data_IF_857070500669
#
_entry.id   IF_857070500669
#
_cell.length_a   1.000
_cell.length_b   1.000
_cell.length_c   1.000
_cell.angle_alpha   90.00
_cell.angle_beta   90.00
_cell.angle_gamma   90.00
#
_symmetry.space_group_name_H-M   'P 1'
#
loop_
_entity.id
_entity.type
_entity.pdbx_description
1 polymer ?
#
# COMPACT_ATOMS: atom_id res chain seq x y z
N UNK A 1 40.68 4.51 -46.76
CA UNK A 1 38.95 5.12 -47.67
C UNK A 1 38.24 3.97 -47.02
N UNK A 2 37.45 4.92 -46.39
CA UNK A 2 36.91 6.39 -45.51
C UNK A 2 36.62 6.51 -44.27
N UNK A 3 36.74 7.48 -43.59
CA UNK A 3 36.17 7.91 -42.47
C UNK A 3 35.06 8.65 -42.69
N UNK A 4 33.88 8.78 -41.95
CA UNK A 4 33.30 9.54 -42.12
C UNK A 4 32.57 10.05 -40.59
N UNK A 5 32.86 10.90 -40.24
CA UNK A 5 32.88 11.56 -38.71
C UNK A 5 30.91 12.43 -38.77
N UNK A 6 30.47 11.80 -37.67
CA UNK A 6 29.35 12.48 -37.75
C UNK A 6 29.91 13.12 -36.15
N UNK A 7 29.72 14.87 -36.92
CA UNK A 7 29.87 15.61 -35.96
C UNK A 7 28.24 15.98 -35.60
N UNK A 8 27.68 15.85 -34.57
CA UNK A 8 26.53 16.36 -33.59
C UNK A 8 27.22 18.01 -32.87
N UNK A 9 27.17 19.28 -33.16
CA UNK A 9 26.56 20.03 -32.95
C UNK A 9 25.85 20.62 -31.56
N UNK A 10 26.62 20.42 -30.48
CA UNK A 10 25.66 21.09 -29.39
C UNK A 10 25.67 22.45 -29.14
N UNK A 11 25.45 23.20 -30.13
CA UNK A 11 24.61 24.40 -29.56
C UNK A 11 23.57 25.08 -29.22
N UNK A 12 23.36 25.22 -27.87
CA UNK A 12 22.74 25.92 -26.89
C UNK A 12 23.23 26.43 -25.62
N UNK A 13 23.58 27.55 -25.29
CA UNK A 13 23.67 28.15 -24.06
C UNK A 13 22.66 27.74 -23.07
N UNK A 14 22.78 27.62 -21.84
CA UNK A 14 21.56 27.47 -20.75
C UNK A 14 21.46 29.00 -20.64
N UNK A 15 20.27 29.17 -20.07
CA UNK A 15 19.95 30.95 -19.59
C UNK A 15 20.37 30.26 -18.18
N UNK A 16 21.18 31.79 -17.76
CA UNK A 16 21.36 31.88 -16.28
C UNK A 16 20.40 32.79 -16.05
N UNK A 17 19.60 32.44 -15.17
CA UNK A 17 18.42 33.26 -14.40
C UNK A 17 18.33 32.18 -13.21
N UNK A 18 18.94 32.71 -11.90
CA UNK A 18 18.87 32.51 -10.88
C UNK A 18 17.22 32.86 -10.33
N UNK A 19 16.22 32.13 -9.42
CA UNK A 19 15.29 33.09 -9.14
C UNK A 19 15.42 33.84 -8.17
N UNK A 20 14.38 34.51 -8.34
CA UNK A 20 14.44 35.90 -7.32
C UNK A 20 14.21 35.85 -6.13
N UNK A 21 14.98 36.03 -5.16
CA UNK A 21 15.16 36.44 -3.95
C UNK A 21 13.52 36.78 -3.35
N UNK A 22 12.69 35.81 -2.92
CA UNK A 22 11.32 36.48 -2.31
C UNK A 22 11.85 37.22 -1.34
N UNK A 23 11.82 38.82 -1.05
CA UNK A 23 11.36 39.47 0.29
C UNK A 23 10.22 39.43 0.83
N UNK A 24 9.99 39.12 1.53
CA UNK A 24 9.22 39.05 2.04
C UNK A 24 8.85 40.31 2.80
N UNK A 25 7.43 40.81 3.05
CA UNK A 25 7.00 42.09 3.15
C UNK A 25 7.22 42.51 4.58
N UNK A 26 8.28 43.87 4.93
CA UNK A 26 8.21 44.28 6.39
C UNK A 26 6.89 44.21 6.57
N UNK A 27 6.66 44.02 7.47
CA UNK A 27 5.19 45.08 8.24
C UNK A 27 5.49 46.31 8.94
N UNK A 28 4.72 47.02 8.79
CA UNK A 28 4.50 48.42 9.15
C UNK A 28 4.66 48.18 10.64
N UNK A 29 5.17 49.48 11.41
CA UNK A 29 5.37 49.19 12.86
C UNK A 29 3.74 49.70 13.25
N UNK A 30 3.67 48.80 14.43
CA UNK A 30 2.40 48.68 15.08
C UNK A 30 1.89 49.54 15.97
N UNK A 31 1.02 50.77 16.14
CA UNK A 31 0.22 51.72 16.33
C UNK A 31 -0.87 51.67 17.18
N UNK A 32 -0.78 51.70 18.53
CA UNK A 32 -1.97 50.92 19.82
C UNK A 32 -2.68 52.40 19.59
N UNK A 33 -3.38 52.80 19.23
CA UNK A 33 -4.79 53.39 19.48
C UNK A 33 -6.11 53.30 18.27
N UNK A 34 -6.70 52.14 18.72
CA UNK A 34 -7.66 51.89 17.97
C UNK A 34 -8.72 51.20 19.53
N UNK A 35 -9.42 51.71 19.85
CA UNK A 35 -10.57 51.16 21.59
C UNK A 35 -11.36 49.67 20.88
N UNK A 36 -11.01 48.81 21.02
CA UNK A 36 -11.72 47.33 20.69
C UNK A 36 -13.40 47.22 21.31
N UNK A 37 -13.88 47.61 20.66
CA UNK A 37 -15.40 46.68 21.45
C UNK A 37 -15.37 45.23 21.61
N UNK A 38 -15.40 44.52 22.44
CA UNK A 38 -15.25 43.70 23.12
C UNK A 38 -16.73 42.98 22.81
N UNK A 39 -16.17 42.10 21.20
CA UNK A 39 -16.98 41.21 21.27
C UNK A 39 -16.94 39.87 21.73
N UNK A 40 -17.52 39.38 23.40
CA UNK A 40 -17.13 38.16 24.08
C UNK A 40 -17.13 36.88 22.67
N UNK A 41 -16.43 36.52 22.49
CA UNK A 41 -15.96 35.28 22.32
C UNK A 41 -16.12 33.96 23.43
N UNK A 42 -16.88 33.71 23.57
CA UNK A 42 -17.03 32.02 24.26
C UNK A 42 -15.43 31.56 24.35
N UNK A 43 -14.75 31.54 24.89
CA UNK A 43 -13.52 30.94 25.24
C UNK A 43 -13.55 29.36 25.14
N UNK A 44 -13.25 29.82 24.15
CA UNK A 44 -12.66 28.04 23.93
C UNK A 44 -12.05 27.21 25.17
N UNK A 45 -12.59 26.35 25.90
CA UNK A 45 -12.06 25.36 26.61
C UNK A 45 -10.84 25.12 26.15
N UNK A 46 -9.67 25.69 27.00
CA UNK A 46 -8.56 24.88 27.18
C UNK A 46 -8.25 23.45 27.10
N UNK A 47 -8.23 22.68 26.48
CA UNK A 47 -8.67 21.11 27.03
C UNK A 47 -7.10 20.97 28.24
N UNK A 48 -7.33 20.21 29.14
CA UNK A 48 -7.18 19.91 30.26
C UNK A 48 -5.56 19.08 30.00
N UNK A 49 -4.78 19.38 30.49
CA UNK A 49 -3.34 18.40 30.50
C UNK A 49 -4.23 16.51 30.54
N UNK A 50 -5.08 16.57 31.67
CA UNK A 50 -5.70 15.45 30.99
C UNK A 50 -6.13 14.81 30.08
N UNK A 51 -7.60 15.84 29.37
CA UNK A 51 -7.93 15.64 28.10
C UNK A 51 -7.04 14.95 27.02
N UNK A 52 -5.59 15.69 27.18
CA UNK A 52 -5.00 16.15 26.03
C UNK A 52 -3.66 14.10 26.02
N UNK A 53 -4.26 13.90 27.14
CA UNK A 53 -3.26 12.52 27.27
C UNK A 53 -4.45 11.33 26.79
N UNK A 54 -5.85 11.52 27.08
CA UNK A 54 -6.31 10.74 25.88
C UNK A 54 -6.23 10.58 24.57
N UNK A 55 -6.10 11.54 23.75
CA UNK A 55 -5.59 11.03 22.80
C UNK A 55 -4.43 10.64 22.12
N UNK A 56 -3.59 10.09 23.53
CA UNK A 56 -2.58 8.98 23.35
C UNK A 56 -2.56 7.27 23.48
N UNK A 57 -4.00 7.37 23.89
CA UNK A 57 -4.70 5.93 24.35
C UNK A 57 -4.62 5.29 22.67
N UNK A 58 -4.04 4.16 23.05
CA UNK A 58 -3.66 3.24 22.07
C UNK A 58 -5.52 3.11 21.33
N UNK A 59 -6.22 2.85 21.87
CA UNK A 59 -7.65 2.70 20.85
C UNK A 59 -7.84 4.35 20.31
N UNK A 60 -7.47 4.93 20.25
CA UNK A 60 -7.53 6.36 19.84
C UNK A 60 -6.44 6.48 18.68
N UNK A 61 -4.96 6.74 18.99
CA UNK A 61 -4.27 6.69 17.85
C UNK A 61 -4.38 5.34 16.63
N UNK A 62 -4.91 4.52 16.87
CA UNK A 62 -4.88 3.29 15.61
C UNK A 62 -6.67 3.06 15.53
N UNK A 63 -7.34 4.05 15.80
CA UNK A 63 -9.19 3.97 15.40
C UNK A 63 -9.23 4.14 14.20
N UNK A 64 -10.08 3.00 13.40
CA UNK A 64 -10.66 2.83 12.72
C UNK A 64 -12.06 2.28 12.44
N UNK A 65 -12.69 2.97 13.62
CA UNK A 65 -14.28 2.81 13.57
C UNK A 65 -15.11 3.82 13.42
N UNK A 66 -15.49 2.82 12.64
CA UNK A 66 -16.63 3.72 11.59
C UNK A 66 -16.43 3.67 10.03
N UNK A 67 -15.14 3.65 10.07
CA UNK A 67 -14.47 3.68 8.50
C UNK A 67 -14.94 2.35 7.64
N UNK A 68 -15.13 2.74 7.01
CA UNK A 68 -15.57 2.03 5.32
C UNK A 68 -14.02 1.23 4.53
N UNK A 69 -14.02 0.08 4.91
CA UNK A 69 -12.72 -0.70 4.14
C UNK A 69 -13.07 -1.23 2.86
N UNK A 70 -12.18 -1.59 1.86
CA UNK A 70 -11.90 -2.53 1.05
C UNK A 70 -10.54 -3.22 0.68
N UNK A 71 -10.70 -4.27 0.61
CA UNK A 71 -9.24 -5.31 0.79
C UNK A 71 -9.19 -6.12 -0.33
N UNK A 72 -8.95 -6.24 -1.19
CA UNK A 72 -8.72 -7.00 -2.66
C UNK A 72 -7.67 -8.30 -1.69
N UNK A 73 -7.88 -9.16 -2.71
CA UNK A 73 -7.12 -10.67 -1.84
C UNK A 73 -7.39 -11.12 -0.28
N UNK A 74 -8.64 -10.17 0.26
CA UNK A 74 -8.51 -10.91 1.63
C UNK A 74 -9.53 -12.12 2.16
N UNK A 75 -8.98 -12.71 1.51
CA UNK A 75 -9.28 -14.03 1.31
C UNK A 75 -8.31 -15.06 2.02
N UNK A 76 -7.37 -14.45 2.22
CA UNK A 76 -6.07 -15.38 3.12
C UNK A 76 -4.68 -14.74 3.20
N UNK A 77 -3.25 -15.20 3.39
CA UNK A 77 -2.63 -14.60 4.07
C UNK A 77 -2.61 -12.80 4.38
N UNK A 78 -1.86 -12.03 3.92
CA UNK A 78 -1.46 -10.60 4.25
C UNK A 78 -3.03 -10.17 4.28
N UNK A 79 -3.66 -10.04 3.09
CA UNK A 79 -5.44 -9.78 2.83
C UNK A 79 -6.16 -10.11 4.18
N UNK A 80 -6.02 -11.20 4.64
CA UNK A 80 -7.06 -12.18 5.46
C UNK A 80 -6.34 -10.86 6.89
N UNK A 81 -5.19 -10.71 6.89
CA UNK A 81 -4.52 -10.06 8.43
C UNK A 81 -4.99 -8.80 8.77
N UNK A 82 -5.24 -7.99 7.19
CA UNK A 82 -5.69 -6.59 7.14
C UNK A 82 -7.13 -6.78 7.59
N UNK A 83 -7.62 -7.46 6.82
CA UNK A 83 -8.88 -7.43 7.00
C UNK A 83 -9.38 -7.67 8.37
N UNK A 84 -8.71 -8.77 9.23
CA UNK A 84 -9.07 -8.88 10.53
C UNK A 84 -8.88 -7.74 11.68
N UNK A 85 -7.20 -7.11 10.99
CA UNK A 85 -7.22 -5.69 12.13
C UNK A 85 -8.09 -4.93 11.68
N UNK A 86 -8.48 -4.20 10.47
CA UNK A 86 -9.47 -2.95 10.47
C UNK A 86 -10.86 -3.78 10.85
N UNK A 87 -11.41 -4.55 10.66
CA UNK A 87 -12.82 -4.83 11.05
C UNK A 87 -12.96 -5.74 12.69
N UNK A 88 -11.81 -6.28 13.20
CA UNK A 88 -11.70 -6.18 15.11
C UNK A 88 -11.37 -4.78 15.95
N UNK A 89 -10.46 -4.03 15.04
CA UNK A 89 -11.03 -2.43 15.72
C UNK A 89 -12.03 -1.56 15.01
N UNK A 90 -13.21 -1.86 14.34
CA UNK A 90 -14.57 -1.51 14.14
C UNK A 90 -14.64 -0.59 12.65
N UNK A 91 -13.92 -1.28 11.23
CA UNK A 91 -14.00 -0.35 10.38
C UNK A 91 -14.82 -1.98 9.96
N UNK A 92 -16.27 -1.57 9.22
CA UNK A 92 -16.56 -2.71 7.84
C UNK A 92 -16.13 -2.60 6.76
N UNK A 93 -15.24 -3.80 6.57
CA UNK A 93 -14.31 -4.46 6.04
C UNK A 93 -15.49 -5.05 4.75
N UNK A 94 -15.42 -4.37 3.20
CA UNK A 94 -15.26 -5.28 2.45
C UNK A 94 -13.95 -5.82 1.91
N UNK A 95 -14.24 -7.34 1.62
CA UNK A 95 -13.33 -8.16 1.12
C UNK A 95 -13.38 -8.63 -0.10
N UNK A 96 -12.17 -8.69 -1.54
CA UNK A 96 -13.07 -8.98 -2.58
C UNK A 96 -11.83 -10.22 -3.16
N UNK A 97 -12.26 -10.91 -4.01
CA UNK A 97 -10.92 -11.88 -4.63
C UNK A 97 -12.38 -12.82 -5.46
N UNK A 98 -11.58 -13.55 -6.34
CA UNK A 98 -12.30 -14.57 -7.73
C UNK A 98 -12.89 -15.75 -6.64
N UNK A 99 -12.94 -16.00 -5.53
CA UNK A 99 -13.30 -17.27 -5.10
C UNK A 99 -14.20 -16.83 -3.94
N UNK A 100 -15.51 -17.03 -4.37
CA UNK A 100 -16.26 -16.53 -3.39
C UNK A 100 -16.03 -17.24 -2.36
N UNK A 101 -16.60 -18.65 -2.48
CA UNK A 101 -16.06 -19.89 -1.46
C UNK A 101 -15.23 -19.33 -0.29
N UNK A 102 -14.06 -18.97 -0.68
CA UNK A 102 -13.19 -18.42 0.47
C UNK A 102 -13.50 -17.29 1.19
N UNK A 103 -14.01 -16.24 0.38
CA UNK A 103 -14.43 -14.82 1.32
C UNK A 103 -15.79 -15.32 1.71
N UNK A 104 -16.92 -16.10 1.46
CA UNK A 104 -17.58 -16.26 2.36
C UNK A 104 -17.44 -16.81 3.80
N UNK A 105 -16.00 -18.12 3.67
CA UNK A 105 -15.92 -18.73 4.66
C UNK A 105 -15.08 -17.68 5.61
N UNK A 106 -14.44 -16.66 5.25
CA UNK A 106 -13.57 -15.52 5.79
C UNK A 106 -14.93 -15.07 6.82
N UNK A 107 -15.38 -14.14 5.68
CA UNK A 107 -16.71 -13.55 6.27
C UNK A 107 -17.48 -14.21 8.11
N UNK A 108 -17.77 -15.63 7.43
CA UNK A 108 -18.48 -16.97 8.39
C UNK A 108 -17.65 -17.26 9.58
N UNK A 109 -16.10 -17.26 9.71
CA UNK A 109 -15.99 -17.38 10.94
C UNK A 109 -15.25 -15.99 11.01
N UNK A 110 -14.66 -14.51 10.89
CA UNK A 110 -14.36 -14.08 11.27
C UNK A 110 -14.77 -12.73 12.16
N UNK A 111 -16.29 -12.65 11.46
CA UNK A 111 -17.52 -12.01 12.22
C UNK A 111 -17.54 -11.96 13.36
N UNK A 112 -17.49 -13.16 14.07
CA UNK A 112 -17.47 -13.36 15.62
C UNK A 112 -16.94 -12.47 16.42
N UNK A 113 -17.33 -12.02 17.43
CA UNK A 113 -16.74 -10.65 18.37
C UNK A 113 -15.36 -10.08 17.95
N UNK A 114 -15.99 -9.33 16.62
CA UNK A 114 -15.38 -8.26 16.30
C UNK A 114 -16.13 -6.50 16.39
N UNK A 115 -15.55 -5.20 16.48
CA UNK A 115 -16.29 -4.49 16.69
C UNK A 115 -16.77 -3.74 15.35
N UNK A 116 -16.22 -3.59 13.93
CA UNK A 116 -16.94 -3.65 12.41
C UNK A 116 -17.15 -5.09 12.26
N UNK A 117 -17.56 -5.22 10.79
CA UNK A 117 -18.26 -5.87 9.82
C UNK A 117 -17.50 -6.78 8.52
N UNK A 118 -17.50 -8.13 8.26
CA UNK A 118 -16.60 -7.99 7.36
C UNK A 118 -17.76 -8.82 5.91
N UNK A 119 -17.70 -8.16 5.05
CA UNK A 119 -18.68 -8.34 3.61
C UNK A 119 -17.94 -8.98 2.28
N UNK A 120 -18.15 -9.92 2.02
CA UNK A 120 -17.58 -10.55 0.81
C UNK A 120 -18.58 -9.70 -0.11
N UNK A 121 -17.42 -9.64 -1.46
CA UNK A 121 -17.64 -9.36 -2.72
C UNK A 121 -17.09 -10.02 -3.97
N UNK A 122 -17.37 -11.03 -4.43
CA UNK A 122 -16.50 -11.19 -5.85
C UNK A 122 -16.21 -10.37 -6.79
N UNK A 123 -14.94 -10.08 -7.34
CA UNK A 123 -14.25 -9.34 -8.10
C UNK A 123 -13.01 -10.15 -8.68
N UNK A 124 -13.06 -9.88 -9.53
CA UNK A 124 -11.36 -10.19 -10.76
C UNK A 124 -10.47 -8.92 -10.55
N UNK A 125 -9.65 -8.42 -10.12
CA UNK A 125 -9.47 -7.12 -9.58
C UNK A 125 -8.30 -6.72 -10.90
N UNK A 126 -8.13 -7.93 -11.92
CA UNK A 126 -7.35 -7.98 -12.82
C UNK A 126 -7.89 -7.51 -14.02
N UNK A 127 -9.35 -7.38 -14.35
CA UNK A 127 -10.68 -7.45 -15.52
C UNK A 127 -11.15 -5.81 -14.67
N UNK A 128 -10.90 -4.67 -15.94
CA UNK A 128 -11.53 -3.60 -15.75
C UNK A 128 -12.93 -3.07 -15.70
N UNK A 129 -13.33 -4.17 -16.09
CA UNK A 129 -14.89 -3.70 -16.11
C UNK A 129 -15.37 -4.81 -14.64
N UNK A 130 -14.96 -5.53 -14.46
CA UNK A 130 -14.77 -5.92 -12.52
C UNK A 130 -14.74 -5.35 -12.16
N UNK A 131 -13.19 -4.30 -12.12
CA UNK A 131 -13.39 -3.03 -10.81
C UNK A 131 -14.57 -2.30 -11.23
N UNK A 132 -14.97 -1.85 -12.38
CA UNK A 132 -16.28 -0.81 -12.22
C UNK A 132 -17.41 -1.09 -12.14
N UNK A 133 -18.01 -2.55 -11.96
CA UNK A 133 -18.92 -3.22 -11.14
C UNK A 133 -18.59 -3.09 -9.59
N UNK A 134 -17.66 -3.33 -9.40
CA UNK A 134 -17.41 -3.74 -7.69
C UNK A 134 -17.35 -2.05 -7.44
N UNK A 135 -16.91 -0.74 -8.16
CA UNK A 135 -16.91 0.46 -7.69
C UNK A 135 -18.31 0.74 -7.64
N UNK A 136 -19.21 -0.02 -8.44
CA UNK A 136 -20.52 0.51 -8.39
C UNK A 136 -21.64 -0.02 -7.48
N UNK A 137 -20.92 -1.22 -6.87
CA UNK A 137 -21.51 -2.01 -6.29
C UNK A 137 -21.51 -1.69 -4.31
N UNK A 138 -20.22 -1.26 -4.22
CA UNK A 138 -19.55 -0.31 -2.85
C UNK A 138 -20.48 0.94 -3.10
N UNK A 139 -20.57 1.53 -4.07
CA UNK A 139 -21.62 2.96 -4.43
C UNK A 139 -22.74 3.19 -3.87
N UNK A 140 -23.30 1.45 -4.15
CA UNK A 140 -24.47 1.49 -3.94
C UNK A 140 -24.91 1.21 -2.33
N UNK A 141 -24.00 0.91 -1.56
CA UNK A 141 -24.08 0.26 -0.28
C UNK A 141 -23.44 1.18 0.30
N UNK A 142 -22.57 2.29 0.17
CA UNK A 142 -21.08 3.15 1.21
C UNK A 142 -21.83 4.45 0.15
N UNK A 143 -21.82 5.04 1.22
CA UNK A 143 -21.71 7.05 0.91
C UNK A 143 -20.42 7.21 0.45
N UNK A 144 -19.14 6.70 1.45
CA UNK A 144 -18.11 6.98 1.01
C UNK A 144 -17.00 5.91 0.79
N UNK A 145 -15.89 5.42 0.55
CA UNK A 145 -14.89 4.52 1.03
C UNK A 145 -13.84 5.74 2.42
N UNK A 146 -13.12 4.42 3.43
CA UNK A 146 -12.00 5.49 3.86
C UNK A 146 -10.35 5.48 3.88
N UNK A 147 -10.63 3.50 3.21
CA UNK A 147 -9.70 2.48 3.49
C UNK A 147 -9.63 2.09 2.21
N UNK A 148 -8.41 1.96 1.13
CA UNK A 148 -8.26 0.93 -0.03
C UNK A 148 -6.91 0.14 0.23
N UNK A 149 -7.16 -1.63 0.40
CA UNK A 149 -6.13 -1.88 0.54
C UNK A 149 -5.58 -2.75 -0.61
N UNK A 150 -5.06 -2.44 -1.44
CA UNK A 150 -4.37 -3.49 -2.37
C UNK A 150 -3.52 -4.49 -2.39
N UNK A 151 -4.31 -5.08 -1.81
CA UNK A 151 -3.36 -6.75 -1.36
C UNK A 151 -3.46 -7.80 -2.31
N UNK A 152 -3.96 -8.01 -3.37
CA UNK A 152 -4.17 -8.98 -4.81
C UNK A 152 -3.13 -9.02 -5.19
N UNK A 153 -2.10 -10.01 -5.08
CA UNK A 153 -0.68 -10.33 -5.95
C UNK A 153 -0.90 -11.55 -6.19
N UNK A 154 0.50 -11.79 -7.01
CA UNK A 154 0.67 -13.42 -7.61
C UNK A 154 2.07 -13.65 -7.61
N UNK A 155 2.98 -14.36 -6.99
CA UNK A 155 4.33 -15.16 -7.55
C UNK A 155 4.12 -15.48 -8.78
N UNK A 156 5.57 -14.43 -9.59
CA UNK A 156 6.07 -15.55 -10.55
C UNK A 156 6.55 -16.88 -10.90
N UNK A 157 7.04 -17.24 -11.70
CA UNK A 157 7.85 -18.76 -12.12
C UNK A 157 9.38 -18.28 -12.08
N UNK A 158 9.80 -19.26 -11.11
CA UNK A 158 11.49 -19.17 -10.72
C UNK A 158 12.71 -19.81 -11.90
N UNK A 159 13.49 -18.97 -11.78
CA UNK A 159 14.28 -19.06 -13.00
C UNK A 159 15.93 -19.44 -12.39
N UNK A 160 16.05 -20.66 -12.42
CA UNK A 160 17.49 -20.83 -12.27
C UNK A 160 18.79 -19.88 -12.46
N UNK A 161 19.67 -19.30 -11.37
CA UNK A 161 20.93 -18.15 -11.78
C UNK A 161 21.93 -18.82 -11.37
N UNK A 162 22.30 -20.12 -10.39
CA UNK A 162 23.56 -20.04 -10.64
C UNK A 162 24.34 -21.46 -11.55
N UNK A 163 24.60 -20.31 -12.53
CA UNK A 163 25.47 -20.81 -14.06
C UNK A 163 26.69 -20.52 -13.97
N UNK A 164 28.06 -20.95 -14.63
CA UNK A 164 29.13 -20.55 -14.10
C UNK A 164 29.42 -20.02 -15.99
N UNK A 165 28.37 -20.41 -16.72
CA UNK A 165 28.86 -19.87 -18.13
C UNK A 165 27.44 -19.43 -18.70
N UNK A 166 27.46 -18.89 -19.85
CA UNK A 166 26.51 -17.74 -20.43
C UNK A 166 25.76 -18.73 -21.19
N UNK A 167 25.85 -19.89 -21.95
CA UNK A 167 25.22 -20.70 -22.81
C UNK A 167 24.26 -21.52 -21.77
N UNK A 168 24.60 -21.81 -20.65
CA UNK A 168 23.30 -22.55 -19.35
C UNK A 168 22.72 -21.31 -19.05
N UNK A 169 23.52 -20.10 -18.25
CA UNK A 169 22.35 -18.98 -17.85
C UNK A 169 21.40 -18.04 -19.01
N UNK A 170 21.62 -18.40 -20.02
CA UNK A 170 20.89 -18.38 -21.37
C UNK A 170 19.56 -19.29 -21.60
N UNK A 171 19.96 -20.50 -21.35
CA UNK A 171 19.05 -21.63 -21.64
C UNK A 171 18.00 -21.44 -20.39
N UNK A 172 18.33 -20.61 -18.92
CA UNK A 172 17.48 -21.03 -18.09
C UNK A 172 16.65 -19.60 -17.61
N UNK A 173 17.29 -18.52 -18.19
CA UNK A 173 16.51 -17.38 -18.45
C UNK A 173 15.80 -17.30 -19.67
N UNK A 174 16.01 -17.65 -20.79
CA UNK A 174 15.49 -17.27 -22.24
C UNK A 174 14.69 -18.67 -22.76
N UNK A 175 15.54 -19.84 -22.59
CA UNK A 175 14.79 -21.08 -23.32
C UNK A 175 14.29 -22.02 -22.72
N UNK A 176 13.95 -21.99 -20.89
CA UNK A 176 12.93 -22.49 -20.22
C UNK A 176 11.65 -22.37 -20.69
N UNK A 177 10.88 -23.03 -20.23
CA UNK A 177 9.38 -22.49 -20.78
C UNK A 177 8.17 -22.23 -19.81
N UNK A 178 8.94 -21.80 -18.43
CA UNK A 178 8.67 -21.29 -17.40
C UNK A 178 8.82 -19.39 -17.62
N UNK A 179 9.94 -19.23 -18.40
CA UNK A 179 10.09 -17.73 -18.91
C UNK A 179 9.84 -17.17 -19.72
N UNK A 180 8.40 -17.29 -20.37
CA UNK A 180 7.59 -16.48 -21.31
C UNK A 180 7.09 -15.24 -21.12
N UNK A 181 6.53 -14.48 -21.76
CA UNK A 181 6.20 -13.37 -22.04
C UNK A 181 4.66 -13.14 -21.25
N UNK A 182 3.76 -13.76 -21.41
CA UNK A 182 2.25 -14.31 -20.87
C UNK A 182 2.96 -14.18 -19.37
N UNK A 183 3.92 -14.96 -18.61
CA UNK A 183 3.81 -15.11 -17.55
C UNK A 183 4.73 -13.60 -16.24
N UNK A 184 4.92 -12.53 -17.43
CA UNK A 184 5.51 -11.24 -17.30
C UNK A 184 4.19 -10.42 -17.39
N UNK A 185 3.55 -10.81 -18.43
CA UNK A 185 2.28 -9.93 -18.41
C UNK A 185 0.90 -10.28 -17.26
N UNK A 186 0.90 -11.13 -16.68
CA UNK A 186 0.29 -12.13 -15.74
C UNK A 186 1.06 -11.15 -14.36
N UNK A 187 1.74 -11.18 -14.25
CA UNK A 187 2.67 -10.97 -13.00
C UNK A 187 2.40 -9.49 -12.50
N UNK A 188 2.37 -8.54 -13.41
CA UNK A 188 2.61 -7.02 -13.89
C UNK A 188 1.09 -6.54 -13.86
N UNK A 189 0.04 -7.77 -14.63
CA UNK A 189 -1.50 -7.33 -14.42
C UNK A 189 -2.18 -7.70 -13.28
N UNK A 190 -1.21 -8.17 -12.14
CA UNK A 190 -2.02 -8.80 -10.87
C UNK A 190 -1.24 -7.82 -10.05
N UNK A 191 -0.19 -7.48 -10.36
CA UNK A 191 0.58 -6.75 -8.60
C UNK A 191 0.66 -5.41 -9.43
N UNK A 192 0.52 -4.75 -10.37
CA UNK A 192 1.33 -3.34 -10.84
C UNK A 192 -0.56 -2.88 -11.33
N UNK A 193 -1.02 -3.48 -12.59
CA UNK A 193 -2.03 -2.95 -13.42
C UNK A 193 -3.34 -2.44 -12.28
N UNK A 194 -3.32 -3.69 -11.92
CA UNK A 194 -4.72 -3.33 -10.93
C UNK A 194 -4.99 -2.38 -9.57
N UNK A 195 -3.88 -2.18 -8.77
CA UNK A 195 -3.42 -1.20 -8.37
C UNK A 195 -3.93 -0.08 -8.69
N UNK A 196 -3.13 0.45 -9.93
CA UNK A 196 -3.67 1.77 -10.26
C UNK A 196 -5.26 1.74 -10.47
N UNK A 197 -5.78 0.80 -11.36
CA UNK A 197 -7.19 0.50 -11.80
C UNK A 197 -8.05 0.44 -10.35
N UNK A 198 -7.36 0.35 -9.22
CA UNK A 198 -8.34 0.07 -8.31
C UNK A 198 -8.61 1.69 -7.68
N UNK A 199 -7.21 2.26 -7.50
CA UNK A 199 -7.18 3.91 -6.96
C UNK A 199 -8.21 4.33 -7.62
N UNK A 200 -7.83 4.20 -8.99
CA UNK A 200 -8.54 5.35 -9.80
C UNK A 200 -9.87 5.14 -9.90
N UNK A 201 -10.74 4.09 -10.12
CA UNK A 201 -11.89 3.77 -10.00
C UNK A 201 -12.78 4.00 -8.12
N UNK A 202 -11.54 4.25 -7.53
CA UNK A 202 -12.46 4.29 -5.89
C UNK A 202 -12.02 5.78 -5.95
N UNK A 203 -11.76 6.77 -6.38
CA UNK A 203 -11.22 8.10 -6.16
C UNK A 203 -12.64 8.94 -5.95
N UNK A 204 -13.62 8.93 -6.38
CA UNK A 204 -14.83 9.53 -5.99
C UNK A 204 -15.68 9.27 -4.71
N UNK A 205 -14.93 7.84 -3.83
CA UNK A 205 -16.17 7.55 -2.47
C UNK A 205 -14.19 7.78 -1.61
N UNK A 206 -13.20 7.89 -1.91
CA UNK A 206 -12.60 8.10 -1.38
C UNK A 206 -12.28 9.51 -0.53
N UNK A 207 -12.37 10.55 -1.79
CA UNK A 207 -13.02 11.56 -1.41
C UNK A 207 -14.00 12.09 -0.97
N UNK A 208 -15.11 11.68 -1.05
CA UNK A 208 -15.93 11.97 -0.18
C UNK A 208 -15.81 11.42 0.97
N UNK A 209 -14.89 9.95 1.50
CA UNK A 209 -14.53 9.58 3.03
C UNK A 209 -13.64 10.73 3.47
N UNK A 210 -12.69 11.34 2.57
CA UNK A 210 -12.25 12.53 3.76
C UNK A 210 -13.08 13.77 3.91
N UNK A 211 -14.11 13.90 3.06
CA UNK A 211 -14.95 14.93 3.30
C UNK A 211 -15.56 14.64 4.67
N UNK A 212 -16.31 13.46 5.06
CA UNK A 212 -17.09 13.34 6.26
C UNK A 212 -16.21 13.76 7.86
N UNK A 213 -14.85 13.96 8.02
CA UNK A 213 -14.49 13.76 9.26
C UNK A 213 -13.05 15.10 8.91
N UNK A 214 -13.18 16.21 9.21
CA UNK A 214 -11.89 16.77 8.70
C UNK A 214 -10.56 16.29 9.28
N UNK A 215 -10.61 15.50 10.22
CA UNK A 215 -9.24 15.12 11.06
C UNK A 215 -8.88 13.74 10.45
N UNK A 216 -9.56 13.33 9.33
CA UNK A 216 -8.87 12.19 9.00
C UNK A 216 -9.41 12.98 6.91
N UNK A 217 -7.77 11.89 6.52
CA UNK A 217 -7.98 11.45 4.99
C UNK A 217 -7.78 10.35 4.34
N UNK A 218 -8.90 10.19 4.04
CA UNK A 218 -9.17 8.59 3.12
C UNK A 218 -7.35 8.13 2.75
N UNK A 219 -7.19 6.50 2.46
CA UNK A 219 -6.10 6.28 2.42
C UNK A 219 -5.76 5.14 1.60
N UNK A 220 -5.21 5.09 0.78
CA UNK A 220 -5.24 3.65 -0.23
C UNK A 220 -3.71 3.02 0.30
N UNK A 221 -3.47 1.78 0.61
CA UNK A 221 -2.92 1.06 0.90
C UNK A 221 -2.26 0.22 -0.11
N UNK A 222 -0.98 0.05 -0.60
CA UNK A 222 -0.57 -1.01 -1.35
C UNK A 222 0.24 -1.89 -0.97
N UNK A 223 -0.08 -2.93 -1.04
CA UNK A 223 1.20 -4.39 -0.62
C UNK A 223 2.12 -4.67 -1.45
N UNK A 224 3.52 -3.92 -1.17
CA UNK A 224 4.38 -4.47 -2.55
C UNK A 224 5.55 -5.97 -1.46
N UNK A 225 6.72 -5.65 -1.48
CA UNK A 225 7.02 -7.12 -0.70
C UNK A 225 8.76 -6.00 -1.04
N UNK A 226 9.40 -6.43 -0.22
CA UNK A 226 10.80 -6.43 -0.01
C UNK A 226 11.58 -7.00 -1.57
N UNK A 227 11.04 -7.62 -1.58
CA UNK A 227 11.26 -8.24 -3.31
C UNK A 227 11.48 -7.29 -4.12
N UNK A 228 11.10 -6.17 -3.98
CA UNK A 228 11.21 -5.20 -4.95
C UNK A 228 11.87 -3.82 -4.58
N UNK A 229 12.68 -4.53 -3.33
CA UNK A 229 13.98 -2.94 -2.64
C UNK A 229 15.06 -3.97 -2.89
N UNK A 230 15.06 -5.08 -2.76
CA UNK A 230 16.65 -6.17 -2.95
C UNK A 230 16.97 -6.16 -4.22
N UNK A 231 18.72 -6.44 -4.72
CA UNK A 231 18.91 -6.44 -5.71
C UNK A 231 18.94 -8.30 -5.97
N UNK A 232 19.16 -8.87 -5.45
CA UNK A 232 19.27 -10.33 -5.08
C UNK A 232 17.33 -10.82 -5.90
N UNK A 233 17.88 -11.61 -6.57
CA UNK A 233 16.46 -11.64 -7.87
C UNK A 233 15.59 -13.01 -6.92
N UNK A 234 15.94 -14.01 -6.16
CA UNK A 234 15.59 -14.68 -5.37
C UNK A 234 15.12 -16.12 -6.42
N UNK A 235 15.53 -15.96 -7.49
CA UNK A 235 15.12 -16.59 -8.49
C UNK A 235 13.69 -16.29 -9.29
N UNK A 236 13.13 -14.94 -9.04
CA UNK A 236 11.15 -14.24 -9.53
C UNK A 236 11.44 -13.48 -9.53
N UNK A 237 12.23 -13.05 -10.67
CA UNK A 237 12.61 -11.78 -12.24
C UNK A 237 11.13 -10.89 -12.00
N UNK A 238 10.54 -11.27 -12.66
CA UNK A 238 8.96 -10.94 -12.82
C UNK A 238 8.55 -10.45 -11.89
N UNK A 239 8.35 -11.17 -10.89
CA UNK A 239 7.96 -10.65 -9.50
C UNK A 239 8.65 -9.56 -8.52
N UNK A 240 9.63 -9.84 -8.53
CA UNK A 240 10.38 -8.56 -7.70
C UNK A 240 10.60 -7.12 -8.97
N UNK A 241 10.78 -7.18 -10.20
CA UNK A 241 10.43 -6.18 -10.92
C UNK A 241 9.22 -5.57 -10.99
N UNK A 242 8.04 -6.80 -10.80
CA UNK A 242 6.55 -6.55 -10.32
C UNK A 242 6.62 -5.19 -9.35
N UNK A 243 7.12 -5.64 -8.26
CA UNK A 243 7.01 -5.21 -6.42
C UNK A 243 7.57 -3.84 -6.67
N UNK A 244 9.10 -3.80 -7.03
CA UNK A 244 9.64 -2.83 -7.69
C UNK A 244 8.83 -1.17 -7.94
N UNK A 245 7.89 -1.61 -9.11
CA UNK A 245 6.90 -1.07 -9.97
C UNK A 245 5.98 -0.59 -8.95
N UNK A 246 5.36 -1.70 -8.03
CA UNK A 246 4.28 -0.98 -7.09
C UNK A 246 4.77 -0.44 -6.38
N UNK A 247 5.85 -0.03 -5.89
CA UNK A 247 6.36 0.67 -4.83
C UNK A 247 6.57 2.33 -5.95
N UNK A 248 6.83 2.23 -6.39
CA UNK A 248 7.27 3.43 -7.63
C UNK A 248 5.49 4.05 -8.10
N UNK A 249 5.12 3.28 -8.62
CA UNK A 249 3.70 3.43 -8.75
C UNK A 249 2.69 4.54 -7.69
N UNK A 250 3.35 4.01 -6.51
CA UNK A 250 2.66 4.10 -5.46
C UNK A 250 2.97 5.66 -4.79
N UNK A 251 4.39 5.78 -5.16
CA UNK A 251 5.04 7.60 -5.09
C UNK A 251 3.89 8.44 -5.90
N UNK A 252 4.22 7.48 -7.51
CA UNK A 252 3.00 8.58 -8.69
C UNK A 252 2.11 8.61 -8.07
N UNK A 253 1.21 7.84 -8.11
CA UNK A 253 -0.35 8.09 -7.28
C UNK A 253 -0.33 9.01 -6.28
N UNK A 254 0.54 8.77 -5.22
CA UNK A 254 0.66 9.86 -3.93
C UNK A 254 0.91 11.64 -4.28
N UNK A 255 1.61 11.70 -5.16
CA UNK A 255 2.37 12.80 -5.86
C UNK A 255 0.63 13.51 -6.37
N UNK A 256 0.43 12.90 -7.56
CA UNK A 256 -0.83 12.79 -8.86
C UNK A 256 -2.00 13.25 -8.09
N UNK A 257 -2.52 12.83 -7.11
CA UNK A 257 -3.53 12.94 -6.02
C UNK A 257 -3.21 13.87 -5.24
N UNK A 258 -2.50 14.39 -4.31
CA UNK A 258 -1.93 15.83 -3.90
C UNK A 258 -1.98 16.70 -4.79
N UNK A 259 -1.42 16.54 -5.92
CA UNK A 259 -1.46 17.63 -6.59
C UNK A 259 -2.73 18.11 -7.43
N UNK A 260 -3.51 17.15 -7.62
CA UNK A 260 -5.13 17.63 -7.84
C UNK A 260 -6.14 18.35 -6.66
N UNK A 261 -5.31 18.01 -5.28
CA UNK A 261 -5.66 18.76 -4.22
C UNK A 261 -6.40 18.17 -3.96
N UNK A 262 -7.06 16.78 -3.81
CA UNK A 262 -7.36 15.57 -3.21
C UNK A 262 -6.89 15.16 -1.82
N UNK A 263 -7.66 15.02 -1.01
CA UNK A 263 -6.77 15.17 0.48
C UNK A 263 -7.39 13.12 0.92
N UNK A 264 -6.39 12.59 0.07
CA UNK A 264 -6.17 11.20 -0.15
C UNK A 264 -4.60 10.86 -0.18
N UNK A 265 -4.63 10.12 0.80
CA UNK A 265 -2.80 9.48 0.93
C UNK A 265 -2.87 7.97 0.42
N UNK A 266 -1.53 7.66 -0.20
CA UNK A 266 -1.21 6.82 -0.51
C UNK A 266 0.02 6.28 -0.39
N UNK A 267 -0.09 4.92 0.73
CA UNK A 267 1.39 4.73 1.26
C UNK A 267 1.38 3.09 0.49
N UNK A 268 2.55 2.45 1.14
CA UNK A 268 2.65 1.19 0.72
C UNK A 268 3.26 0.93 1.80
N UNK A 269 2.92 -0.51 1.90
CA UNK A 269 3.55 -1.94 3.02
C UNK A 269 4.47 -2.51 2.05
N UNK A 270 5.67 -3.14 2.63
CA UNK A 270 6.76 -3.77 1.81
C UNK A 270 7.11 -4.98 2.95
N UNK A 271 6.47 -6.21 2.57
CA UNK A 271 6.69 -7.33 3.41
C UNK A 271 7.84 -8.21 3.16
N UNK A 272 8.35 -8.58 4.65
CA UNK A 272 9.37 -9.96 4.46
C UNK A 272 8.66 -10.64 4.11
N UNK A 273 8.75 -12.07 4.49
CA UNK A 273 8.18 -13.19 4.54
C UNK A 273 6.69 -13.54 6.03
N UNK A 274 6.14 -13.38 5.27
CA UNK A 274 4.56 -13.69 6.40
C UNK A 274 3.95 -15.09 5.36
N UNK A 275 3.35 -15.73 6.50
CA UNK A 275 2.34 -16.91 6.17
C UNK A 275 1.26 -16.50 5.24
N UNK A 276 1.41 -16.96 4.10
CA UNK A 276 0.72 -17.14 2.88
C UNK A 276 0.17 -17.99 2.04
N UNK A 277 -0.61 -18.08 1.02
CA UNK A 277 -0.97 -19.05 0.09
C UNK A 277 0.03 -19.67 -1.30
N UNK A 278 0.95 -18.21 -1.04
CA UNK A 278 2.49 -17.56 -2.09
C UNK A 278 3.51 -18.35 -1.46
N UNK A 279 4.13 -18.36 0.28
CA UNK A 279 4.68 -18.91 1.09
C UNK A 279 4.88 -19.98 1.60
N UNK A 280 3.47 -21.02 1.76
CA UNK A 280 3.26 -22.16 2.27
C UNK A 280 2.44 -22.71 1.08
N UNK A 281 2.09 -22.80 -0.21
CA UNK A 281 1.41 -23.19 -1.18
C UNK A 281 -0.17 -23.11 -0.35
N UNK A 282 -0.89 -23.45 0.40
CA UNK A 282 -2.10 -24.11 1.07
C UNK A 282 -2.30 -23.08 1.97
N UNK A 283 -3.47 -22.88 2.59
CA UNK A 283 -4.64 -22.56 3.66
C UNK A 283 -5.10 -23.64 4.46
N UNK A 284 -4.97 -23.66 5.59
CA UNK A 284 -6.11 -24.45 6.37
C UNK A 284 -7.37 -24.32 6.38
N UNK A 285 -8.11 -24.71 6.87
CA UNK A 285 -9.65 -24.40 7.29
C UNK A 285 -9.76 -22.88 7.47
N UNK A 286 -9.00 -22.63 8.40
CA UNK A 286 -9.54 -21.12 9.21
C UNK A 286 -8.51 -20.18 8.03
N UNK A 287 -8.30 -20.54 6.91
CA UNK A 287 -7.84 -19.43 5.34
C UNK A 287 -6.41 -19.21 5.99
N UNK A 288 -6.10 -19.79 7.14
CA UNK A 288 -4.80 -19.44 7.52
C UNK A 288 -3.48 -20.63 7.26
N UNK A 289 -2.39 -19.92 6.48
CA UNK A 289 -1.28 -20.53 6.15
C UNK A 289 0.25 -20.40 7.45
N UNK A 290 0.62 -21.54 7.76
CA UNK A 290 2.01 -21.63 8.17
C UNK A 290 3.26 -22.30 7.46
N UNK A 291 4.49 -21.28 7.98
CA UNK A 291 5.36 -21.46 7.89
C UNK A 291 6.29 -21.97 9.04
N UNK A 292 7.17 -23.23 8.89
CA UNK A 292 7.92 -23.60 9.83
C UNK A 292 9.01 -22.19 9.74
N UNK A 293 9.49 -22.40 11.11
CA UNK A 293 9.98 -21.01 11.80
C UNK A 293 11.45 -21.40 11.29
N UNK A 294 12.02 -22.87 11.16
CA UNK A 294 13.58 -23.16 11.01
C UNK A 294 13.33 -22.39 9.45
N UNK A 295 12.76 -22.40 8.88
CA UNK A 295 13.21 -22.24 7.25
C UNK A 295 13.83 -21.00 7.40
N UNK A 296 13.33 -19.83 8.18
CA UNK A 296 14.28 -19.07 8.15
C UNK A 296 14.54 -18.19 9.49
N UNK A 297 15.29 -19.34 10.04
CA UNK A 297 16.15 -18.70 11.27
C UNK A 297 17.28 -18.21 10.99
N UNK A 298 18.11 -18.79 10.52
CA UNK A 298 19.30 -17.85 9.47
C UNK A 298 19.58 -17.25 8.66
N UNK A 299 17.93 -17.32 7.85
CA UNK A 299 17.90 -16.16 6.91
C UNK A 299 17.13 -14.44 7.05
N UNK A 300 16.92 -14.42 8.26
CA UNK A 300 16.28 -13.31 8.86
C UNK A 300 17.03 -12.92 9.97
N UNK A 301 17.02 -11.65 9.88
CA UNK A 301 17.81 -11.19 11.26
C UNK A 301 16.97 -11.49 12.78
N UNK A 302 15.51 -11.42 12.56
CA UNK A 302 14.29 -11.78 13.64
C UNK A 302 14.43 -12.90 13.84
N UNK A 303 14.75 -14.19 12.82
CA UNK A 303 14.98 -15.67 12.98
C UNK A 303 13.92 -16.11 12.94
N UNK A 304 12.83 -15.28 12.65
CA UNK A 304 11.23 -16.03 12.13
C UNK A 304 10.71 -15.35 11.16
N UNK A 305 9.63 -16.47 10.28
CA UNK A 305 8.65 -15.16 9.74
C UNK A 305 7.77 -14.22 10.52
N UNK A 306 7.18 -13.05 9.71
CA UNK A 306 6.08 -12.63 10.30
C UNK A 306 5.26 -13.44 10.50
N UNK A 307 4.42 -12.71 11.78
CA UNK A 307 3.33 -12.76 12.55
C UNK A 307 1.98 -12.40 11.99
N UNK A 308 0.79 -13.00 12.18
CA UNK A 308 -0.33 -11.86 11.65
C UNK A 308 -0.31 -10.39 12.57
N UNK A 309 0.14 -10.46 14.10
CA UNK A 309 0.28 -8.89 14.78
C UNK A 309 1.27 -8.25 14.23
N UNK A 310 2.32 -8.69 13.31
CA UNK A 310 3.24 -7.88 12.95
C UNK A 310 2.31 -6.63 11.57
N UNK A 311 1.84 -8.14 11.24
CA UNK A 311 1.18 -6.83 9.87
C UNK A 311 0.39 -6.12 10.52
N UNK A 312 -0.70 -6.76 11.06
CA UNK A 312 -2.12 -6.06 11.82
C UNK A 312 -1.65 -4.32 12.51
N UNK A 313 -0.41 -4.49 13.07
CA UNK A 313 -0.10 -3.46 13.31
C UNK A 313 1.01 -2.46 12.53
N UNK A 314 1.28 -2.88 11.48
CA UNK A 314 1.62 -1.46 10.09
C UNK A 314 0.96 -1.55 9.11
N UNK A 315 0.03 -2.34 9.25
CA UNK A 315 -1.57 -2.00 8.46
C UNK A 315 -2.20 -0.39 9.24
N UNK A 316 -2.93 -0.92 10.61
CA UNK A 316 -3.20 -0.16 11.41
C UNK A 316 -2.45 1.49 11.73
N UNK A 317 -1.02 1.35 11.98
CA UNK A 317 -0.20 2.32 11.52
C UNK A 317 -0.49 2.82 10.34
N UNK A 318 -0.20 2.23 9.13
CA UNK A 318 -0.06 3.08 8.04
C UNK A 318 -1.65 3.81 7.11
N UNK A 319 -2.04 2.74 8.11
CA UNK A 319 -4.10 3.95 7.61
C UNK A 319 -4.65 5.11 9.02
N UNK A 320 -4.43 4.61 10.11
CA UNK A 320 -4.22 5.84 11.04
C UNK A 320 -3.39 6.73 11.04
N UNK A 321 -2.53 6.37 10.66
CA UNK A 321 -1.14 7.89 10.77
C UNK A 321 -1.52 8.83 9.70
N UNK A 322 -2.00 10.21 9.91
CA UNK A 322 -2.56 10.89 8.87
C UNK A 322 -1.42 11.83 8.14
N UNK A 323 -0.54 11.81 9.27
CA UNK A 323 0.57 12.31 8.21
C UNK A 323 1.38 11.65 7.42
N UNK A 324 1.04 10.56 7.08
CA UNK A 324 2.53 9.49 6.57
C UNK A 324 1.01 9.13 4.99
N UNK A 325 2.04 9.85 3.69
CA UNK A 325 2.09 10.00 2.71
C UNK A 325 2.82 9.82 1.50
N UNK A 326 2.67 9.20 0.69
CA UNK A 326 4.18 8.40 -0.14
C UNK A 326 5.09 7.88 -0.09
N UNK A 327 5.04 6.66 1.44
CA UNK A 327 5.47 6.16 1.77
C UNK A 327 5.82 4.94 1.89
N UNK A 328 6.75 4.19 1.73
CA UNK A 328 6.96 2.52 1.90
C UNK A 328 7.61 1.91 3.43
N UNK A 329 6.88 1.24 3.65
CA UNK A 329 7.08 0.66 5.57
C UNK A 329 7.47 -0.49 5.10
N UNK A 330 8.56 -0.75 5.22
CA UNK A 330 9.48 -2.32 5.59
C UNK A 330 9.08 -3.25 6.65
N UNK A 331 8.48 -4.35 6.25
CA UNK A 331 8.15 -5.45 7.92
C UNK A 331 8.97 -7.07 7.65
N UNK A 332 10.14 -6.78 7.78
CA UNK A 332 10.77 -7.72 6.78
C UNK A 332 11.65 -8.44 8.21
N UNK A 333 11.75 -8.17 9.61
CA UNK A 333 12.35 -8.58 10.54
C UNK A 333 14.22 -8.20 10.22
N UNK A 334 14.18 -7.24 9.43
CA UNK A 334 15.28 -7.06 8.72
C UNK A 334 15.78 -7.93 7.89
N UNK A 335 15.54 -8.35 7.07
CA UNK A 335 16.13 -9.02 5.86
C UNK A 335 16.22 -8.11 5.06
N UNK A 336 16.14 -6.73 4.81
CA UNK A 336 16.66 -5.80 3.93
C UNK A 336 17.65 -5.60 4.34
N UNK A 337 18.15 -5.43 5.69
CA UNK A 337 19.84 -5.08 6.54
C UNK A 337 20.72 -5.78 5.90
N UNK A 338 20.16 -7.04 6.05
CA UNK A 338 20.94 -8.34 5.81
C UNK A 338 21.58 -8.50 4.12
N UNK A 339 20.53 -8.31 3.71
CA UNK A 339 20.83 -8.57 2.20
C UNK A 339 21.40 -7.66 1.09
N UNK A 340 20.89 -5.97 1.68
CA UNK A 340 21.12 -5.23 0.96
C UNK A 340 20.20 -4.80 0.12
N UNK A 341 20.31 -3.32 0.10
CA UNK A 341 19.44 -2.56 -1.46
C UNK A 341 19.61 -2.61 -2.54
N UNK A 342 19.52 -2.04 -3.39
CA UNK A 342 19.75 -1.85 -5.02
C UNK A 342 20.19 0.18 -4.74
#
# INVERSE_FOLDING_TARGET
MLRTLFRLKLNNPLPKSRPPCILLPVQPPYNPTTRATTTQSTPKMAATAESSNDRFALENLFSVKNKVALVTGGGSGIGLMATQALAKNGAKVYITGRTSEKLDRVASLYNNNIAGEIIPITADVTDKESIAQLATEIGKREKYLSILVNNAGVSSATQTVEHEDAAELRRALFEDASSNMEEWDKTYRTNVVQCFFMTSAFLPLLEKGSEVERSWSSTVVNISSISGIIKASQHHFAYNASKAATIHLTKMLAHEIVSSKLRIRVNNIAPGVFPSDMTAGESDENQKSAIPKEKYEEKVPARRPGRDEDMASAVLFTVANQYLNGQTIVVDGGYVLATGTV
#
